data_IF_365718744910
#
_entry.id   IF_365718744910
#
_cell.length_a   1.000
_cell.length_b   1.000
_cell.length_c   1.000
_cell.angle_alpha   90.00
_cell.angle_beta   90.00
_cell.angle_gamma   90.00
#
_symmetry.space_group_name_H-M   'P 1'
#
loop_
_entity.id
_entity.type
_entity.pdbx_description
1 polymer ?
#
# COMPACT_ATOMS: atom_id res chain seq x y z
N UNK A 1 -17.87 -22.35 1.88
CA UNK A 1 -19.16 -21.27 2.01
C UNK A 1 -19.05 -20.00 2.39
N UNK A 2 -18.73 -19.17 1.28
CA UNK A 2 -18.12 -17.50 1.90
C UNK A 2 -19.25 -17.21 2.45
N UNK A 3 -19.43 -16.97 3.71
CA UNK A 3 -19.90 -15.86 4.77
C UNK A 3 -19.57 -14.39 3.92
N UNK A 4 -20.77 -14.09 3.25
CA UNK A 4 -21.21 -12.67 3.15
C UNK A 4 -20.05 -11.43 3.14
N UNK A 5 -19.66 -11.27 2.38
CA UNK A 5 -18.74 -9.93 2.22
C UNK A 5 -19.11 -8.98 2.62
N UNK A 6 -19.33 -8.15 4.40
CA UNK A 6 -20.27 -7.51 4.68
C UNK A 6 -20.65 -6.37 4.12
N UNK A 7 -21.36 -5.83 3.21
CA UNK A 7 -21.56 -4.94 2.19
C UNK A 7 -21.45 -3.71 2.78
N UNK A 8 -21.54 -3.28 4.08
CA UNK A 8 -21.07 -1.87 4.99
C UNK A 8 -19.53 -1.95 4.68
N UNK A 9 -18.87 -2.89 4.66
CA UNK A 9 -17.25 -2.88 4.80
C UNK A 9 -17.19 -2.56 3.09
N UNK A 10 -17.51 -3.41 2.39
CA UNK A 10 -17.65 -3.04 0.69
C UNK A 10 -18.24 -1.47 -0.01
N UNK A 11 -19.10 -1.28 0.92
CA UNK A 11 -19.36 0.38 0.83
C UNK A 11 -18.57 1.16 1.37
N UNK A 12 -18.02 1.14 2.87
CA UNK A 12 -17.23 1.71 3.14
C UNK A 12 -15.93 1.81 2.58
N UNK A 13 -15.51 0.91 2.28
CA UNK A 13 -14.34 1.07 0.99
C UNK A 13 -14.38 1.67 -0.24
N UNK A 14 -15.24 1.79 -0.59
CA UNK A 14 -15.78 2.21 -2.22
C UNK A 14 -15.93 3.42 -1.40
N UNK A 15 -16.78 4.00 -0.64
CA UNK A 15 -16.80 5.32 0.11
C UNK A 15 -15.88 6.20 0.61
N UNK A 16 -14.75 5.51 0.80
CA UNK A 16 -13.20 6.44 1.26
C UNK A 16 -12.51 6.23 -0.07
N UNK A 17 -12.97 5.53 -0.91
CA UNK A 17 -11.81 5.57 -2.43
C UNK A 17 -12.49 6.68 -2.90
N UNK A 18 -13.90 7.18 -2.90
CA UNK A 18 -14.75 7.97 -3.67
C UNK A 18 -13.78 9.48 -3.14
N UNK A 19 -13.79 9.50 -1.80
CA UNK A 19 -13.04 10.40 -0.61
C UNK A 19 -11.53 10.88 -0.99
N UNK A 20 -10.83 9.94 -1.56
CA UNK A 20 -9.14 10.37 -1.30
C UNK A 20 -9.34 11.64 -2.03
N UNK A 21 -9.11 12.44 -1.59
CA UNK A 21 -8.28 13.65 -1.52
C UNK A 21 -6.73 13.62 -2.17
N UNK A 22 -6.15 14.76 -2.73
CA UNK A 22 -4.84 14.28 -2.58
C UNK A 22 -3.75 13.80 -1.55
N UNK A 23 -3.52 12.94 -1.41
CA UNK A 23 -3.11 11.86 -0.15
C UNK A 23 -1.18 11.40 -0.68
N UNK A 24 -0.65 12.42 0.20
CA UNK A 24 0.62 12.77 -0.28
C UNK A 24 1.43 10.96 0.97
N UNK A 25 0.70 10.24 0.22
CA UNK A 25 2.37 9.10 0.81
C UNK A 25 3.66 9.50 -0.49
N UNK A 26 3.86 10.32 -1.08
CA UNK A 26 4.88 10.70 -1.36
C UNK A 26 5.80 11.87 -1.13
N UNK A 27 5.69 12.33 -0.16
CA UNK A 27 6.11 13.57 0.71
C UNK A 27 7.71 14.47 0.17
N UNK A 28 7.65 15.83 -0.42
CA UNK A 28 8.51 16.16 -1.03
C UNK A 28 9.88 16.23 0.25
N UNK A 29 11.15 15.50 -0.46
CA UNK A 29 11.84 15.63 1.03
C UNK A 29 13.20 17.09 0.62
N UNK A 30 13.02 17.68 1.63
CA UNK A 30 13.87 18.86 0.76
C UNK A 30 15.41 18.48 0.43
N UNK A 31 16.16 17.28 1.11
CA UNK A 31 17.09 17.34 0.95
C UNK A 31 17.42 15.60 0.72
N UNK A 32 18.66 14.97 -0.42
CA UNK A 32 18.86 13.78 -0.39
C UNK A 32 18.66 12.90 0.59
N UNK A 33 19.50 13.25 1.61
CA UNK A 33 19.37 12.31 2.99
C UNK A 33 17.87 11.90 3.40
N UNK A 34 16.99 12.53 3.14
CA UNK A 34 15.57 12.23 3.32
C UNK A 34 15.06 10.56 2.07
N UNK A 35 15.42 11.08 1.27
CA UNK A 35 15.05 10.65 0.05
C UNK A 35 15.42 8.84 0.23
N UNK A 36 17.06 9.02 0.61
CA UNK A 36 17.96 7.65 0.70
C UNK A 36 17.26 7.16 1.67
N UNK A 37 17.35 7.82 2.64
CA UNK A 37 16.88 6.99 4.01
C UNK A 37 15.64 6.83 3.84
N UNK A 38 14.64 7.14 2.90
CA UNK A 38 13.25 6.81 2.68
C UNK A 38 13.08 5.60 2.05
N UNK A 39 14.27 5.51 0.57
CA UNK A 39 14.05 4.81 0.22
C UNK A 39 14.95 2.72 0.81
N UNK A 40 15.57 3.43 1.58
CA UNK A 40 16.66 2.15 2.98
C UNK A 40 15.05 1.42 3.64
N UNK A 41 14.25 2.36 4.23
CA UNK A 41 13.55 2.11 4.62
C UNK A 41 12.07 1.38 3.92
N UNK A 42 11.85 1.23 2.63
CA UNK A 42 11.25 0.50 1.69
C UNK A 42 11.72 -0.76 1.27
N UNK A 43 13.28 -0.58 1.50
CA UNK A 43 14.09 -2.04 1.50
C UNK A 43 13.75 -2.96 2.17
N UNK A 44 14.40 -2.40 3.22
CA UNK A 44 14.25 -3.27 4.89
C UNK A 44 12.10 -3.69 4.72
N UNK A 45 12.00 -2.99 4.84
CA UNK A 45 9.96 -3.34 4.78
C UNK A 45 9.47 -4.31 4.04
N UNK A 46 10.24 -4.59 3.02
CA UNK A 46 9.92 -5.07 2.08
C UNK A 46 10.54 -6.67 2.27
N UNK A 47 11.97 -6.76 2.61
CA UNK A 47 12.49 -7.90 3.09
C UNK A 47 11.75 -8.53 4.54
N UNK A 48 11.29 -8.03 4.92
CA UNK A 48 10.53 -8.08 6.15
C UNK A 48 9.31 -8.34 5.96
N UNK A 49 8.52 -8.26 4.80
CA UNK A 49 7.08 -8.69 4.35
C UNK A 49 7.61 -9.99 3.67
N UNK A 50 8.43 -9.76 2.91
CA UNK A 50 8.65 -11.42 2.48
C UNK A 50 9.11 -12.64 3.39
N UNK A 51 9.97 -11.82 4.50
CA UNK A 51 10.30 -13.04 5.24
C UNK A 51 9.35 -13.68 5.59
N UNK A 52 8.17 -12.38 6.64
CA UNK A 52 6.88 -13.25 7.07
C UNK A 52 6.16 -14.12 5.93
N UNK A 53 5.91 -13.44 4.96
CA UNK A 53 4.94 -14.54 3.95
C UNK A 53 5.92 -16.14 3.90
N UNK A 54 6.97 -16.62 3.86
CA UNK A 54 8.02 -17.37 4.09
C UNK A 54 7.95 -17.75 5.25
N UNK A 55 7.69 -17.26 6.26
CA UNK A 55 7.11 -18.06 7.70
C UNK A 55 6.26 -18.61 7.70
N UNK A 56 4.91 -17.86 7.19
CA UNK A 56 3.69 -17.88 7.03
C UNK A 56 3.74 -18.99 6.40
N UNK A 57 3.85 -19.52 4.64
CA UNK A 57 4.16 -20.47 3.67
C UNK A 57 4.19 -22.00 4.53
N UNK A 58 5.65 -21.52 5.34
CA UNK A 58 6.82 -22.59 5.27
C UNK A 58 5.69 -23.49 6.62
N UNK A 59 5.24 -22.34 7.53
CA UNK A 59 4.92 -22.86 8.66
C UNK A 59 3.48 -24.39 8.97
N UNK A 60 3.02 -23.90 7.54
CA UNK A 60 1.48 -24.48 6.68
C UNK A 60 0.37 -23.73 8.27
N UNK A 61 0.40 -22.51 8.24
CA UNK A 61 -0.25 -21.77 9.63
C UNK A 61 -1.42 -20.83 8.34
N UNK A 62 -0.94 -20.97 7.27
CA UNK A 62 -2.38 -19.82 6.08
C UNK A 62 -3.33 -21.26 6.23
N UNK A 63 -3.25 -22.26 6.42
CA UNK A 63 -4.08 -23.45 6.18
C UNK A 63 -5.27 -22.91 7.75
N UNK A 64 -5.11 -22.39 8.21
CA UNK A 64 -5.75 -21.59 9.64
C UNK A 64 -6.11 -20.52 9.07
N UNK A 65 -7.91 -20.29 8.97
CA UNK A 65 -8.40 -19.20 8.82
C UNK A 65 -7.87 -17.79 8.94
N UNK A 66 -7.09 -17.46 10.04
CA UNK A 66 -6.71 -16.12 10.28
C UNK A 66 -5.28 -16.14 9.59
N UNK A 67 -4.73 -16.63 9.52
CA UNK A 67 -3.60 -16.48 9.17
C UNK A 67 -3.01 -16.40 7.59
N UNK A 68 -4.42 -17.35 6.83
CA UNK A 68 -4.45 -16.72 5.47
C UNK A 68 -4.93 -15.18 5.20
N UNK A 69 -5.23 -14.73 6.10
CA UNK A 69 -5.74 -13.28 5.85
C UNK A 69 -4.19 -12.51 6.19
N UNK A 70 -3.61 -12.87 7.10
CA UNK A 70 -2.30 -12.07 7.40
C UNK A 70 -1.39 -12.63 6.36
N UNK A 71 -0.94 -13.42 5.81
CA UNK A 71 -0.58 -13.83 4.31
C UNK A 71 -0.91 -12.84 3.32
N UNK A 72 -2.19 -12.51 2.72
CA UNK A 72 -2.39 -12.13 2.28
C UNK A 72 -2.18 -10.42 2.69
N UNK A 73 -2.46 -10.12 3.22
CA UNK A 73 -1.99 -8.68 3.66
C UNK A 73 -0.22 -8.62 3.86
N UNK A 74 0.26 -9.19 4.31
CA UNK A 74 1.55 -9.41 3.87
C UNK A 74 2.28 -9.10 2.34
N UNK A 75 1.29 -9.87 1.72
CA UNK A 75 1.79 -9.99 0.38
C UNK A 75 0.93 -8.90 -0.07
N UNK A 76 -0.15 -8.02 -0.39
CA UNK A 76 -0.27 -6.96 -0.84
C UNK A 76 0.28 -5.84 0.14
N UNK A 77 1.12 -5.78 1.18
CA UNK A 77 1.60 -4.97 1.27
C UNK A 77 2.92 -4.86 0.38
N UNK A 78 3.54 -6.07 0.37
CA UNK A 78 5.08 -6.27 -0.45
C UNK A 78 4.82 -5.68 -1.73
N UNK A 79 3.84 -5.73 -2.21
CA UNK A 79 3.53 -5.39 -3.91
C UNK A 79 2.98 -3.90 -3.82
N UNK A 80 2.42 -3.50 -2.60
CA UNK A 80 2.24 -2.20 -2.41
C UNK A 80 3.48 -1.10 -2.22
N UNK A 81 4.57 -1.97 -1.55
CA UNK A 81 5.68 -1.46 -1.04
C UNK A 81 6.66 -1.14 -2.35
N UNK A 82 6.81 -2.27 -3.04
CA UNK A 82 7.53 -1.92 -4.41
C UNK A 82 6.83 -0.90 -5.37
N UNK A 83 5.34 -0.94 -5.32
CA UNK A 83 4.89 0.38 -6.16
C UNK A 83 5.55 1.29 -6.13
N UNK A 84 5.45 2.06 -4.74
CA UNK A 84 5.65 2.94 -3.72
C UNK A 84 6.91 3.17 -4.19
N UNK A 85 7.99 2.54 -3.94
CA UNK A 85 8.99 2.79 -4.09
C UNK A 85 9.30 2.97 -5.85
N UNK A 86 8.91 2.35 -6.70
CA UNK A 86 9.02 2.57 -7.90
C UNK A 86 8.80 4.07 -8.00
N UNK A 87 7.17 4.78 -7.61
CA UNK A 87 7.05 6.15 -7.78
C UNK A 87 8.03 7.49 -7.47
N UNK A 88 8.43 6.48 -5.90
CA UNK A 88 9.60 7.67 -5.51
C UNK A 88 10.63 7.60 -6.56
N UNK A 89 11.45 6.36 -7.02
CA UNK A 89 12.44 6.83 -7.89
C UNK A 89 12.20 7.54 -9.45
N UNK A 90 10.60 6.90 -10.12
CA UNK A 90 10.08 7.98 -11.13
C UNK A 90 10.01 9.86 -11.15
N UNK A 91 9.53 9.95 -10.00
CA UNK A 91 9.23 10.88 -9.27
C UNK A 91 10.96 12.15 -9.74
N UNK A 92 12.07 11.21 -9.60
CA UNK A 92 13.33 11.79 -9.48
C UNK A 92 13.58 11.89 -11.41
N UNK A 93 13.51 11.32 -11.81
CA UNK A 93 13.63 10.97 -13.52
C UNK A 93 12.41 12.09 -14.22
N UNK A 94 11.81 12.88 -13.36
CA UNK A 94 10.42 13.17 -14.55
C UNK A 94 11.22 14.87 -13.94
N UNK A 95 11.14 15.57 -15.35
CA UNK A 95 11.52 16.79 -15.36
C UNK A 95 10.33 17.89 -14.54
N UNK A 96 10.92 19.14 -13.75
CA UNK A 96 10.15 19.75 -13.51
C UNK A 96 8.96 20.21 -13.77
N UNK A 97 9.13 20.33 -15.52
CA UNK A 97 8.10 20.96 -16.27
C UNK A 97 6.98 20.18 -16.53
N UNK A 98 7.21 19.13 -15.91
CA UNK A 98 6.04 17.81 -16.04
C UNK A 98 5.03 18.51 -14.70
N UNK A 99 5.01 19.32 -14.17
CA UNK A 99 4.12 19.55 -13.09
C UNK A 99 3.77 20.91 -13.39
N UNK A 100 2.56 21.59 -13.31
CA UNK A 100 2.06 22.78 -14.00
C UNK A 100 1.39 23.52 -12.68
N UNK A 101 1.57 24.54 -12.31
CA UNK A 101 0.66 25.51 -11.21
C UNK A 101 1.44 25.02 -9.83
N UNK A 102 1.38 26.02 -9.08
CA UNK A 102 1.41 25.75 -7.24
C UNK A 102 0.85 26.49 -6.85
N UNK A 103 0.10 25.71 -6.32
CA UNK A 103 -1.26 26.14 -5.44
C UNK A 103 -0.93 25.74 -3.62
N UNK A 104 0.05 26.30 -2.57
CA UNK A 104 -0.08 25.98 -1.11
C UNK A 104 1.21 25.27 -1.73
N UNK A 105 2.63 25.05 -2.69
CA UNK A 105 3.30 24.36 -2.59
C UNK A 105 2.57 22.61 -3.34
N UNK A 106 1.92 22.87 -3.98
CA UNK A 106 1.16 21.69 -4.64
C UNK A 106 1.49 22.13 -6.18
N UNK A 107 1.46 20.78 -6.61
CA UNK A 107 1.77 20.55 -8.56
C UNK A 107 0.03 20.50 -8.64
N UNK A 108 -0.64 21.56 -9.33
CA UNK A 108 -2.00 21.63 -10.00
C UNK A 108 -2.22 20.99 -11.27
N UNK A 109 -1.49 20.93 -11.65
CA UNK A 109 -1.47 19.92 -12.82
C UNK A 109 -0.10 18.63 -13.47
N UNK A 110 -0.49 18.02 -13.96
CA UNK A 110 0.62 16.94 -14.64
C UNK A 110 0.70 16.54 -15.46
N UNK A 111 1.61 16.57 -16.53
CA UNK A 111 1.48 16.47 -17.80
C UNK A 111 2.69 15.16 -18.27
N UNK A 112 1.57 14.21 -18.54
CA UNK A 112 2.37 12.74 -19.24
C UNK A 112 2.69 12.51 -20.43
N UNK A 113 4.34 13.44 -20.68
CA UNK A 113 5.24 13.20 -22.05
C UNK A 113 6.05 11.82 -22.03
N UNK A 114 5.72 10.67 -21.16
CA UNK A 114 6.79 9.79 -21.34
C UNK A 114 6.47 8.55 -20.27
N UNK A 115 6.81 7.45 -20.58
CA UNK A 115 6.26 6.12 -19.92
C UNK A 115 6.72 6.18 -18.32
N UNK A 116 7.84 6.80 -17.78
CA UNK A 116 8.14 7.33 -16.23
C UNK A 116 6.97 8.08 -16.07
N UNK A 117 6.41 8.86 -16.30
CA UNK A 117 5.67 9.95 -16.26
C UNK A 117 3.89 9.43 -16.40
N UNK A 118 3.76 8.47 -17.08
CA UNK A 118 2.53 7.23 -17.12
C UNK A 118 2.87 6.87 -15.46
N UNK A 119 3.72 6.01 -15.77
CA UNK A 119 4.06 4.55 -14.62
C UNK A 119 3.80 5.68 -13.21
N UNK A 120 4.79 7.01 -12.56
CA UNK A 120 4.16 7.91 -12.05
C UNK A 120 2.76 8.11 -11.17
N UNK A 121 2.19 8.36 -12.48
CA UNK A 121 0.65 8.94 -12.34
C UNK A 121 -0.02 7.66 -12.13
N UNK A 122 -0.19 6.20 -12.57
CA UNK A 122 -0.78 5.14 -12.23
C UNK A 122 -0.46 4.41 -10.66
N UNK A 123 1.12 5.17 -10.48
CA UNK A 123 1.58 4.29 -9.04
C UNK A 123 1.05 5.40 -8.26
N UNK A 124 0.45 6.46 -7.86
CA UNK A 124 0.28 7.40 -7.17
C UNK A 124 -1.27 6.88 -6.33
N UNK A 125 -1.95 6.05 -7.27
CA UNK A 125 -3.44 5.50 -6.66
C UNK A 125 -3.14 4.14 -6.42
N UNK A 126 -1.78 4.19 -5.22
CA UNK A 126 -1.38 3.30 -3.84
C UNK A 126 -2.12 3.08 -2.99
N UNK A 127 -3.28 3.40 -2.35
CA UNK A 127 -4.11 3.43 -2.00
C UNK A 127 -5.21 1.68 -2.04
N UNK A 128 -5.25 1.86 -3.29
CA UNK A 128 -6.48 0.50 -3.46
C UNK A 128 -5.22 -0.50 -2.73
N UNK A 129 -4.18 -0.72 -2.94
CA UNK A 129 -3.57 -1.85 -2.73
C UNK A 129 -3.18 -1.73 -1.26
N UNK A 130 -2.81 -0.31 -0.72
CA UNK A 130 -2.68 -0.25 0.81
C UNK A 130 -4.00 -0.78 1.47
N UNK A 131 -4.67 0.27 1.18
CA UNK A 131 -5.92 -0.10 1.87
C UNK A 131 -6.93 -1.39 1.50
N UNK A 132 -6.65 -2.25 1.13
CA UNK A 132 -7.00 -3.76 0.71
C UNK A 132 -6.30 -4.96 1.53
N UNK A 133 -4.91 -4.11 1.99
CA UNK A 133 -3.67 -4.91 2.53
C UNK A 133 -4.11 -4.73 4.16
N UNK A 134 -4.59 -3.49 4.41
CA UNK A 134 -5.20 -3.20 5.65
C UNK A 134 -6.42 -4.01 6.13
N UNK A 135 -7.24 -4.00 5.31
CA UNK A 135 -8.30 -4.84 5.39
C UNK A 135 -8.20 -6.11 5.52
N UNK A 136 -7.08 -6.66 5.05
CA UNK A 136 -7.16 -8.45 5.59
C UNK A 136 -6.53 -8.01 6.53
N UNK A 137 -5.68 -7.20 6.84
CA UNK A 137 -4.94 -7.18 8.20
C UNK A 137 -6.19 -7.46 9.52
N UNK A 138 -6.91 -6.74 9.35
CA UNK A 138 -7.93 -6.49 10.26
C UNK A 138 -9.10 -7.15 10.14
N UNK A 139 -9.16 -7.93 9.13
CA UNK A 139 -10.29 -9.42 9.45
C UNK A 139 -9.01 -10.57 9.71
N UNK A 140 -7.59 -10.54 9.19
CA UNK A 140 -6.79 -11.74 10.37
C UNK A 140 -7.06 -11.46 11.33
N UNK A 141 -6.55 -10.25 11.91
CA UNK A 141 -6.89 -10.11 13.38
C UNK A 141 -7.90 -10.30 14.13
N UNK A 142 -8.89 -10.00 13.68
CA UNK A 142 -10.48 -10.19 14.55
C UNK A 142 -10.85 -11.48 14.05
N UNK A 143 -10.45 -12.31 13.21
CA UNK A 143 -10.70 -13.92 12.74
C UNK A 143 -9.99 -14.42 14.26
N UNK A 144 -8.57 -14.56 14.25
CA UNK A 144 -7.69 -14.68 15.66
C UNK A 144 -8.16 -14.29 16.63
N UNK A 145 -8.56 -13.57 17.04
CA UNK A 145 -9.24 -12.86 18.26
C UNK A 145 -10.84 -13.62 18.85
N UNK A 146 -11.24 -13.76 17.84
CA UNK A 146 -12.60 -14.33 18.06
C UNK A 146 -12.72 -15.55 17.93
N UNK A 147 -11.95 -16.76 17.16
CA UNK A 147 -11.52 -17.98 17.30
C UNK A 147 -11.03 -18.54 18.50
N UNK A 148 -9.94 -17.58 19.43
CA UNK A 148 -9.32 -18.05 20.64
C UNK A 148 -10.02 -18.02 21.97
N UNK A 149 -11.12 -16.69 21.71
CA UNK A 149 -12.04 -16.69 22.47
C UNK A 149 -12.84 -18.07 23.17
N UNK A 150 -13.44 -18.97 21.65
CA UNK A 150 -14.08 -19.89 22.11
C UNK A 150 -13.20 -21.36 22.53
N UNK A 151 -11.92 -21.43 22.47
CA UNK A 151 -11.05 -21.97 23.23
C UNK A 151 -10.77 -21.94 24.56
N UNK A 152 -11.37 -21.02 25.17
CA UNK A 152 -10.96 -20.78 26.51
C UNK A 152 -12.09 -20.83 27.81
#
# INVERSE_FOLDING_TARGET
MMKNLDWKIAFSVLFFLCLSGSAEATQVHGNWEGLTSHLIAHLIFFASLIYLCLRLYQGRTSVHSGWSWIFLSAFLFAVWNVQTFYVHVYREYLSPYAFTGLEHNLAVGFQVHSLPALLYYFGRFDHVLFLSALLCLLYGIRFMLHNDGELS
#
